data_IF_336324712075
#
_entry.id   IF_336324712075
#
_cell.length_a   1.000
_cell.length_b   1.000
_cell.length_c   1.000
_cell.angle_alpha   90.00
_cell.angle_beta   90.00
_cell.angle_gamma   90.00
#
_symmetry.space_group_name_H-M   'P 1'
#
loop_
_entity.id
_entity.type
_entity.pdbx_description
1 polymer ?
#
# COMPACT_ATOMS: atom_id res chain seq x y z
N UNK A 1 0.86 -7.85 -18.81
CA UNK A 1 0.69 -7.38 -17.14
C UNK A 1 1.28 -8.76 -16.43
N UNK A 2 2.11 -7.68 -15.91
CA UNK A 2 3.03 -9.03 -15.00
C UNK A 2 2.98 -8.30 -13.60
N UNK A 3 1.82 -8.75 -12.61
CA UNK A 3 2.06 -9.00 -11.29
C UNK A 3 3.05 -9.75 -10.41
N UNK A 4 3.88 -9.43 -10.62
CA UNK A 4 5.28 -9.69 -9.62
C UNK A 4 4.62 -9.21 -8.52
N UNK A 5 5.11 -10.05 -7.45
CA UNK A 5 4.74 -10.69 -6.17
C UNK A 5 4.70 -8.94 -5.18
N UNK A 6 3.95 -8.65 -4.72
CA UNK A 6 4.57 -7.46 -4.00
C UNK A 6 5.16 -7.80 -2.34
N UNK A 7 6.65 -7.12 -2.58
CA UNK A 7 7.37 -7.08 -1.72
C UNK A 7 7.43 -7.08 -0.23
N UNK A 8 7.80 -8.10 0.93
CA UNK A 8 7.12 -7.84 2.27
C UNK A 8 7.68 -6.41 3.00
N UNK A 9 8.50 -5.75 2.27
CA UNK A 9 9.12 -4.69 3.05
C UNK A 9 8.00 -3.31 2.15
N UNK A 10 6.92 -3.63 0.80
CA UNK A 10 6.31 -2.82 0.86
C UNK A 10 4.46 -2.85 1.91
N UNK A 11 4.24 -4.20 1.95
CA UNK A 11 3.43 -4.76 2.33
C UNK A 11 3.70 -4.16 4.02
N UNK A 12 4.66 -4.08 4.81
CA UNK A 12 5.06 -3.17 5.95
C UNK A 12 5.37 -1.84 5.80
N UNK A 13 5.44 -1.36 5.02
CA UNK A 13 5.18 0.08 4.18
C UNK A 13 3.49 0.68 4.38
N UNK A 14 2.55 -0.31 3.57
CA UNK A 14 1.78 -0.44 3.60
C UNK A 14 0.52 -0.07 4.81
N UNK A 15 1.20 -1.35 6.06
CA UNK A 15 0.61 -1.49 7.26
C UNK A 15 0.57 -0.22 7.94
N UNK A 16 2.10 0.42 7.93
CA UNK A 16 2.68 1.56 8.56
C UNK A 16 2.77 2.63 8.47
N UNK A 17 2.14 3.16 6.84
CA UNK A 17 2.17 4.52 7.03
C UNK A 17 0.98 4.57 6.04
N UNK A 18 0.29 3.65 5.34
CA UNK A 18 -0.73 3.46 4.40
C UNK A 18 -2.03 4.53 5.24
N UNK A 19 -2.72 5.24 4.28
CA UNK A 19 -4.24 5.92 4.90
C UNK A 19 -4.99 4.75 4.54
N UNK A 20 -5.70 4.59 5.64
CA UNK A 20 -7.49 3.89 5.12
C UNK A 20 -8.25 4.27 4.51
N UNK A 21 -8.69 3.48 3.84
CA UNK A 21 -9.78 3.84 3.45
C UNK A 21 -11.04 2.54 3.61
N UNK A 22 -12.34 1.88 4.12
CA UNK A 22 -12.46 1.70 4.92
C UNK A 22 -14.34 1.62 3.55
N UNK A 23 -14.22 -0.29 3.25
CA UNK A 23 -15.18 -0.68 2.12
C UNK A 23 -16.52 -0.93 2.37
N UNK A 24 -17.02 -0.55 3.79
CA UNK A 24 -18.05 -0.56 3.98
C UNK A 24 -18.52 -2.00 4.18
N UNK A 25 -18.19 -2.93 4.24
CA UNK A 25 -18.27 -4.55 4.11
C UNK A 25 -16.81 -5.23 4.84
N UNK A 26 -16.29 -4.65 6.07
CA UNK A 26 -15.90 -5.60 6.38
C UNK A 26 -14.08 -5.16 6.31
N UNK A 27 -14.05 -4.78 5.41
CA UNK A 27 -12.29 -4.35 4.63
C UNK A 27 -12.16 -2.65 5.05
N UNK A 28 -10.64 -2.66 5.63
CA UNK A 28 -10.00 -1.70 5.38
C UNK A 28 -9.18 -1.82 4.25
N UNK A 29 -9.28 -1.08 2.88
CA UNK A 29 -7.86 -0.89 1.94
C UNK A 29 -7.10 0.13 3.14
N UNK A 30 -5.28 -0.19 2.49
CA UNK A 30 -4.86 0.34 3.02
C UNK A 30 -3.88 0.77 1.88
N UNK A 31 -3.91 2.19 1.62
CA UNK A 31 -2.77 2.77 0.04
C UNK A 31 -2.20 3.99 0.32
N UNK A 32 -0.67 4.27 -0.55
CA UNK A 32 0.23 5.10 -0.33
C UNK A 32 -0.07 6.46 -0.87
N UNK A 33 -0.49 7.58 -0.04
CA UNK A 33 -0.92 8.82 -0.69
C UNK A 33 0.20 9.53 -0.30
N UNK A 34 0.46 11.02 -0.87
CA UNK A 34 1.56 11.46 -1.02
C UNK A 34 2.02 11.93 0.51
N UNK A 35 1.56 11.89 1.34
CA UNK A 35 2.05 11.80 2.98
C UNK A 35 2.73 10.90 3.09
N UNK A 36 2.22 9.56 2.99
CA UNK A 36 2.57 8.66 3.17
C UNK A 36 4.18 7.90 2.04
N UNK A 37 3.89 8.48 1.28
CA UNK A 37 5.33 7.72 0.11
C UNK A 37 6.26 9.13 1.04
N UNK A 38 6.29 10.15 1.45
CA UNK A 38 7.27 10.92 1.92
C UNK A 38 7.67 10.86 3.15
N UNK A 39 6.80 9.91 3.90
CA UNK A 39 7.29 9.62 4.67
C UNK A 39 8.42 8.29 4.62
N UNK A 40 8.00 7.16 4.09
CA UNK A 40 8.97 6.29 3.78
C UNK A 40 9.79 6.66 2.77
N UNK A 41 10.08 7.52 2.10
CA UNK A 41 11.24 8.28 1.13
C UNK A 41 12.29 8.64 2.71
N UNK A 42 11.58 9.83 3.91
CA UNK A 42 12.60 9.94 5.19
C UNK A 42 13.25 8.42 5.70
N UNK A 43 12.16 8.05 5.94
CA UNK A 43 12.41 6.76 6.98
C UNK A 43 13.90 5.68 6.04
N UNK A 44 13.83 4.88 4.55
CA UNK A 44 14.43 4.21 4.25
C UNK A 44 15.19 4.88 2.79
N UNK A 45 15.40 6.26 2.95
CA UNK A 45 15.91 7.04 2.10
C UNK A 45 16.12 6.86 0.59
N UNK A 46 16.06 8.24 -0.16
CA UNK A 46 15.77 8.57 -1.50
C UNK A 46 16.43 7.58 -2.37
N UNK A 47 17.38 6.96 -2.39
CA UNK A 47 18.06 5.57 -3.30
C UNK A 47 17.13 4.86 -3.61
N UNK A 48 16.46 4.42 -1.99
CA UNK A 48 16.19 2.89 -1.90
C UNK A 48 14.47 3.18 -2.52
N UNK A 49 14.44 4.22 -2.09
CA UNK A 49 12.85 4.74 -2.36
C UNK A 49 12.36 4.66 -3.69
N UNK A 50 13.42 5.27 -4.74
CA UNK A 50 13.45 5.27 -6.24
C UNK A 50 13.24 4.11 -6.86
N UNK A 51 14.22 2.83 -6.16
CA UNK A 51 14.28 1.57 -6.57
C UNK A 51 13.05 0.94 -6.34
N UNK A 52 12.00 1.04 -5.30
CA UNK A 52 10.65 0.43 -5.18
C UNK A 52 9.59 1.37 -6.36
N UNK A 53 10.21 1.99 -6.95
CA UNK A 53 8.98 2.95 -8.09
C UNK A 53 7.76 1.83 -8.54
N UNK A 54 7.83 0.70 -8.60
CA UNK A 54 6.96 -0.04 -9.27
C UNK A 54 6.08 -0.19 -8.23
N UNK A 55 5.85 -0.40 -6.95
CA UNK A 55 5.06 -0.34 -6.19
C UNK A 55 4.42 0.48 -5.33
N UNK A 56 4.84 1.49 -5.45
CA UNK A 56 3.84 3.04 -5.30
C UNK A 56 2.61 2.89 -5.30
N UNK A 57 2.34 2.49 -6.49
CA UNK A 57 0.92 2.22 -6.47
C UNK A 57 0.14 0.51 -5.83
N UNK A 58 1.19 -0.08 -5.05
CA UNK A 58 0.36 -0.72 -4.61
C UNK A 58 -0.48 -0.54 -3.15
N UNK A 59 -1.46 -1.60 -2.70
CA UNK A 59 -2.24 -1.62 -2.16
C UNK A 59 -2.30 -2.60 -0.96
N UNK A 60 -2.86 -2.95 0.11
CA UNK A 60 -3.39 -4.04 0.97
C UNK A 60 -4.95 -4.17 1.16
N UNK A 61 -5.49 -5.26 0.92
CA UNK A 61 -6.94 -5.21 1.96
C UNK A 61 -6.60 -5.81 3.08
N UNK A 62 -7.43 -5.37 4.32
CA UNK A 62 -7.21 -5.95 6.07
C UNK A 62 -8.58 -6.31 6.14
N UNK A 63 -8.77 -7.00 7.22
CA UNK A 63 -10.31 -6.99 8.29
C UNK A 63 -9.84 -6.13 9.10
N UNK A 64 -10.90 -5.53 9.04
CA UNK A 64 -11.64 -4.42 10.19
C UNK A 64 -11.28 -5.23 11.76
N UNK A 65 -11.49 -5.97 11.79
CA UNK A 65 -11.60 -6.61 13.35
C UNK A 65 -9.75 -7.18 13.53
N UNK A 66 -9.32 -8.26 12.71
CA UNK A 66 -8.19 -8.58 13.02
C UNK A 66 -7.08 -7.99 12.45
N UNK A 67 -7.33 -6.80 11.52
CA UNK A 67 -5.78 -6.44 10.66
C UNK A 67 -5.34 -7.69 9.82
N UNK A 68 -5.54 -8.94 9.70
CA UNK A 68 -5.69 -10.09 8.74
C UNK A 68 -5.46 -9.73 7.40
N UNK A 69 -3.84 -9.37 6.54
CA UNK A 69 -4.06 -8.88 5.32
C UNK A 69 -5.08 -10.30 4.49
N UNK A 70 -6.11 -9.90 4.09
CA UNK A 70 -7.05 -10.55 3.11
C UNK A 70 -6.08 -10.41 1.29
N UNK A 71 -6.07 -9.24 1.10
CA UNK A 71 -5.35 -9.45 -0.40
C UNK A 71 -4.29 -8.32 -0.54
N UNK A 72 -3.71 -8.38 -1.55
CA UNK A 72 -2.62 -7.04 -1.63
C UNK A 72 -2.66 -7.13 -3.36
N UNK A 73 -2.40 -5.71 -4.01
CA UNK A 73 -1.96 -5.72 -5.50
C UNK A 73 -1.37 -4.76 -5.96
N UNK A 74 -1.08 -4.38 -6.89
CA UNK A 74 -0.97 -3.14 -7.86
C UNK A 74 -2.43 -2.24 -8.38
N UNK A 75 -2.99 -1.05 -7.95
CA UNK A 75 -3.88 -0.33 -8.46
C UNK A 75 -3.53 -0.46 -9.76
N UNK A 76 -4.10 -1.22 -10.36
CA UNK A 76 -4.44 -0.15 -12.64
C UNK A 76 -5.26 0.61 -12.52
N UNK A 77 -5.13 2.00 -13.37
CA UNK A 77 -5.73 2.88 -13.52
C UNK A 77 -7.02 2.70 -13.65
N UNK A 78 -8.29 3.34 -12.69
CA UNK A 78 -9.44 3.00 -12.67
C UNK A 78 -10.12 2.74 -10.80
N UNK A 79 -9.17 1.81 -10.21
CA UNK A 79 -9.50 2.10 -8.38
C UNK A 79 -9.85 3.39 -7.92
N UNK A 80 -10.39 3.99 -8.28
CA UNK A 80 -10.69 5.75 -6.90
C UNK A 80 -10.58 5.27 -6.03
N UNK A 81 -10.02 5.54 -5.13
CA UNK A 81 -9.80 5.71 -3.33
C UNK A 81 -9.73 7.19 -2.82
N UNK A 82 -11.12 7.04 -1.96
CA UNK A 82 -10.79 8.62 -1.49
C UNK A 82 -10.09 8.98 -0.48
#
# INVERSE_FOLDING_TARGET
MQQRGIPRLMIEMLQRYGKRAYDHHGGVIRYLDKSARRSIEKYIGSQVYRRMHEFHDAYLVEAVDSGVIITCGHRFTGLHLA
#
